data_IF_007931545656
#
_entry.id   IF_007931545656
#
_cell.length_a   1.000
_cell.length_b   1.000
_cell.length_c   1.000
_cell.angle_alpha   90.00
_cell.angle_beta   90.00
_cell.angle_gamma   90.00
#
_symmetry.space_group_name_H-M   'P 1'
#
loop_
_entity.id
_entity.type
_entity.pdbx_description
1 polymer ?
#
# COMPACT_ATOMS: atom_id res chain seq x y z
N UNK A 1 -9.44 30.74 -6.15
CA UNK A 1 -9.28 31.80 -5.74
C UNK A 1 -8.52 32.88 -6.81
N UNK A 2 -9.03 34.12 -6.89
CA UNK A 2 -8.58 35.01 -7.70
C UNK A 2 -7.18 35.71 -7.36
N UNK A 3 -5.98 35.33 -8.04
CA UNK A 3 -5.16 35.85 -7.90
C UNK A 3 -5.06 37.74 -7.26
N UNK A 4 -5.42 37.91 -8.44
CA UNK A 4 -5.46 39.74 -8.16
C UNK A 4 -5.84 40.28 -7.16
N UNK A 5 -6.76 39.64 -6.91
CA UNK A 5 -7.25 39.87 -4.97
C UNK A 5 -6.53 39.51 -4.07
N UNK A 6 -5.23 39.08 -4.31
CA UNK A 6 -4.02 38.80 -3.36
C UNK A 6 -3.34 40.36 -2.56
N UNK A 7 -3.55 41.28 -1.64
CA UNK A 7 -2.51 41.94 -1.17
C UNK A 7 -1.31 42.39 -1.52
N UNK A 8 -1.03 43.64 -1.90
CA UNK A 8 0.48 43.52 -2.70
C UNK A 8 1.61 43.63 -1.60
N UNK A 9 1.01 43.68 -0.40
CA UNK A 9 2.01 43.69 0.67
C UNK A 9 2.47 42.04 1.18
N UNK A 10 1.68 41.08 0.51
CA UNK A 10 1.57 39.93 0.81
C UNK A 10 2.90 38.93 0.17
N UNK A 11 4.08 38.30 0.89
CA UNK A 11 5.27 37.86 0.46
C UNK A 11 4.61 36.87 -0.82
N UNK A 12 5.06 36.52 -1.56
CA UNK A 12 5.11 35.56 -2.74
C UNK A 12 5.16 34.09 -1.73
N UNK A 13 6.55 34.26 -1.00
CA UNK A 13 6.12 32.44 -0.04
C UNK A 13 4.74 32.40 0.64
N UNK A 14 4.39 33.66 1.17
CA UNK A 14 3.07 33.44 1.64
C UNK A 14 2.21 32.73 1.10
N UNK A 15 2.19 33.12 -0.31
CA UNK A 15 1.25 32.74 -1.70
C UNK A 15 1.39 31.25 -1.54
N UNK A 16 2.26 31.23 -1.89
CA UNK A 16 2.56 29.54 -2.15
C UNK A 16 2.65 28.72 -0.92
N UNK A 17 2.89 29.07 0.47
CA UNK A 17 1.94 28.11 1.50
C UNK A 17 0.29 28.15 1.45
N UNK A 18 0.15 28.98 1.14
CA UNK A 18 -1.55 29.22 1.11
C UNK A 18 -2.25 27.78 0.38
N UNK A 19 -1.47 28.13 -0.77
CA UNK A 19 -1.36 27.15 -2.03
C UNK A 19 -1.90 25.99 -2.00
N UNK A 20 -0.03 25.83 -0.95
CA UNK A 20 0.34 24.14 -0.44
C UNK A 20 -1.29 24.24 0.09
N UNK A 21 -1.37 24.82 1.41
CA UNK A 21 -2.70 24.06 2.08
C UNK A 21 -4.03 24.05 1.70
N UNK A 22 -4.42 24.41 0.74
CA UNK A 22 -5.43 24.44 -0.45
C UNK A 22 -5.70 22.96 -0.64
N UNK A 23 -4.59 22.48 -1.71
CA UNK A 23 -3.81 21.38 -2.43
C UNK A 23 -3.97 20.31 -1.43
N UNK A 24 -3.74 20.34 -0.10
CA UNK A 24 -3.47 19.54 0.85
C UNK A 24 -5.09 19.30 1.38
N UNK A 25 -6.15 20.50 1.20
CA UNK A 25 -7.13 20.24 1.80
C UNK A 25 -8.24 19.32 0.48
N UNK A 26 -7.85 19.53 -0.30
CA UNK A 26 -8.48 18.67 -1.35
C UNK A 26 -7.93 17.50 -1.85
N UNK A 27 -7.00 17.36 -1.48
CA UNK A 27 -6.18 15.57 -1.59
C UNK A 27 -7.67 15.17 -0.16
N UNK A 28 -7.63 15.67 0.81
CA UNK A 28 -8.04 14.67 1.80
C UNK A 28 -9.42 14.78 1.80
N UNK A 29 -10.37 15.60 0.98
CA UNK A 29 -11.29 15.58 0.66
C UNK A 29 -11.75 14.31 -0.53
N UNK A 30 -10.57 14.14 -1.34
CA UNK A 30 -10.48 12.80 -2.19
C UNK A 30 -10.29 11.66 -1.62
N UNK A 31 -9.59 11.76 -0.63
CA UNK A 31 -9.20 10.76 0.13
C UNK A 31 -10.64 10.20 0.46
N UNK A 32 -11.10 10.94 1.70
CA UNK A 32 -12.04 10.64 2.36
C UNK A 32 -13.60 10.03 1.20
N UNK A 33 -13.84 10.72 -0.31
CA UNK A 33 -14.28 10.04 -0.75
C UNK A 33 -13.95 8.94 -1.74
N UNK A 34 -12.49 8.69 -1.77
CA UNK A 34 -12.02 6.85 -2.17
C UNK A 34 -12.60 6.00 -0.88
N UNK A 35 -12.41 6.56 0.35
CA UNK A 35 -12.79 5.97 1.21
C UNK A 35 -14.13 5.43 1.54
N UNK A 36 -14.78 6.21 1.03
CA UNK A 36 -16.29 5.94 1.48
C UNK A 36 -16.83 4.97 0.41
N UNK A 37 -16.34 5.00 -0.88
CA UNK A 37 -16.21 4.38 -2.31
C UNK A 37 -15.68 2.96 -2.31
N UNK A 38 -14.75 2.66 -1.49
CA UNK A 38 -13.99 1.84 -1.03
C UNK A 38 -14.88 0.67 0.00
N UNK A 39 -15.74 1.25 0.88
CA UNK A 39 -16.33 0.77 1.63
C UNK A 39 -17.81 0.26 1.47
N UNK A 40 -18.03 0.91 0.42
CA UNK A 40 -19.55 0.61 -0.18
C UNK A 40 -19.25 -0.47 -1.06
N UNK A 41 -18.48 -0.36 -1.95
CA UNK A 41 -18.03 -1.13 -3.02
C UNK A 41 -17.04 -2.26 -2.92
N UNK A 42 -16.42 -2.37 -1.75
CA UNK A 42 -15.92 -3.32 -1.78
C UNK A 42 -15.85 -4.43 -0.53
N UNK A 43 -15.61 -5.33 -0.07
CA UNK A 43 -15.74 -6.00 1.51
C UNK A 43 -14.14 -5.69 2.22
N UNK A 44 -13.42 -4.62 1.70
CA UNK A 44 -12.18 -4.01 2.06
C UNK A 44 -12.60 -2.67 2.95
N UNK A 45 -11.45 -2.83 4.35
CA UNK A 45 -11.46 -2.02 4.52
C UNK A 45 -10.05 -1.22 4.55
N UNK A 46 -10.36 0.09 4.63
CA UNK A 46 -9.44 1.24 4.39
C UNK A 46 -7.74 0.89 4.48
N UNK A 47 -7.22 0.60 5.50
CA UNK A 47 -6.42 0.10 5.92
C UNK A 47 -6.19 -1.23 5.16
N UNK A 48 -6.63 -2.37 5.14
CA UNK A 48 -6.38 -3.65 3.87
C UNK A 48 -5.75 -2.31 2.42
N UNK A 49 -6.85 -1.33 2.10
CA UNK A 49 -6.88 -0.79 1.26
C UNK A 49 -5.06 -0.04 1.10
N UNK A 50 -4.86 0.43 2.30
CA UNK A 50 -3.33 1.10 2.13
C UNK A 50 -2.46 0.12 2.39
N UNK A 51 -2.67 -1.18 2.50
CA UNK A 51 -1.25 -1.95 2.21
C UNK A 51 -1.62 -2.68 0.99
N UNK A 52 -2.22 -2.72 0.25
CA UNK A 52 -2.09 -3.19 -1.19
C UNK A 52 -1.33 -2.02 -2.13
N UNK A 53 -1.74 -0.58 -1.72
CA UNK A 53 -1.11 0.90 -1.75
C UNK A 53 0.57 0.63 -1.80
N UNK A 54 0.81 -0.32 -0.69
CA UNK A 54 2.04 -0.32 -0.25
C UNK A 54 2.68 -1.42 -1.03
N UNK A 55 1.91 -2.35 -1.26
CA UNK A 55 2.60 -3.32 -2.03
C UNK A 55 2.79 -3.47 -3.58
N UNK A 56 1.81 -2.82 -3.99
CA UNK A 56 1.34 -2.26 -5.37
C UNK A 56 2.72 -2.18 -6.11
N UNK A 57 4.13 -1.80 -6.01
CA UNK A 57 5.30 -1.26 -6.78
C UNK A 57 6.62 -2.84 -6.57
N UNK A 58 5.67 -3.29 -5.69
CA UNK A 58 6.32 -4.74 -5.08
C UNK A 58 6.23 -5.85 -6.29
N UNK A 59 7.75 -6.58 -6.38
CA UNK A 59 6.79 -7.77 -7.18
C UNK A 59 6.20 -9.00 -6.29
N UNK A 60 7.29 -9.16 -5.73
CA UNK A 60 7.18 -9.85 -4.47
C UNK A 60 7.56 -9.56 -2.92
N UNK A 61 6.55 -9.72 -1.70
CA UNK A 61 7.57 -9.36 -0.57
C UNK A 61 7.00 -10.73 0.49
N UNK A 62 8.09 -10.74 1.48
CA UNK A 62 7.67 -11.76 2.58
C UNK A 62 7.22 -11.09 3.87
N UNK A 63 6.09 -11.48 4.73
CA UNK A 63 5.92 -11.10 5.84
C UNK A 63 6.87 -10.22 6.86
N UNK A 64 8.22 -10.95 6.67
CA UNK A 64 9.17 -10.50 7.57
C UNK A 64 9.52 -8.79 7.13
N UNK A 65 9.82 -8.81 5.60
CA UNK A 65 9.82 -7.36 5.26
C UNK A 65 8.77 -6.33 5.22
N UNK A 66 7.22 -6.86 4.77
CA UNK A 66 6.09 -5.93 5.23
C UNK A 66 5.76 -5.89 6.56
N UNK A 67 6.42 -6.44 7.87
CA UNK A 67 6.20 -6.72 8.81
C UNK A 67 7.11 -5.10 9.35
N UNK A 68 8.59 -5.35 8.97
CA UNK A 68 9.50 -4.53 9.24
C UNK A 68 9.60 -2.98 8.57
N UNK A 69 9.24 -3.07 7.34
CA UNK A 69 8.69 -1.65 6.39
C UNK A 69 7.44 -0.69 7.13
N UNK A 70 6.61 -1.41 7.37
CA UNK A 70 5.18 -1.28 8.05
C UNK A 70 5.61 -0.82 9.85
N UNK A 71 6.60 -1.48 10.10
CA UNK A 71 6.77 -0.87 11.52
C UNK A 71 5.80 -1.67 12.52
N UNK A 72 5.42 -2.73 11.91
CA UNK A 72 4.39 -4.12 12.88
C UNK A 72 4.93 -5.05 13.25
N UNK A 73 4.22 -6.00 13.99
CA UNK A 73 4.69 -7.32 14.54
C UNK A 73 4.66 -7.96 13.60
N UNK A 74 4.75 -9.18 13.19
CA UNK A 74 4.53 -10.18 12.30
C UNK A 74 2.84 -10.96 12.79
N UNK A 75 2.70 -11.20 13.89
CA UNK A 75 1.32 -11.74 14.26
C UNK A 75 0.38 -11.18 13.69
N UNK A 76 0.39 -9.60 13.90
CA UNK A 76 -0.48 -8.18 13.56
C UNK A 76 -0.42 -8.15 11.97
N UNK A 77 0.75 -8.49 11.18
CA UNK A 77 0.58 -8.46 10.14
C UNK A 77 0.09 -9.49 9.10
N UNK A 78 0.25 -10.72 9.80
CA UNK A 78 -0.39 -11.92 8.97
C UNK A 78 -2.06 -11.54 8.88
N UNK A 79 -2.80 -11.27 10.43
CA UNK A 79 -3.73 -11.56 11.31
C UNK A 79 -4.58 -10.01 10.50
N UNK A 80 -4.34 -9.13 10.09
CA UNK A 80 -4.79 -7.99 9.63
C UNK A 80 -4.61 -7.74 8.35
N UNK A 81 -4.01 -8.53 8.27
CA UNK A 81 -3.35 -7.93 5.99
C UNK A 81 -3.56 -9.25 5.26
N UNK A 82 -2.45 -10.58 5.96
CA UNK A 82 -2.04 -11.23 5.09
C UNK A 82 -3.01 -12.37 4.52
N UNK A 83 -3.99 -13.03 6.22
CA UNK A 83 -4.77 -13.98 5.77
C UNK A 83 -6.21 -13.25 5.12
N UNK A 84 -6.44 -11.99 5.76
CA UNK A 84 -7.85 -11.33 5.00
C UNK A 84 -7.41 -11.14 3.69
N UNK A 85 -6.87 -10.44 3.04
CA UNK A 85 -6.63 -10.19 1.70
C UNK A 85 -6.45 -11.34 1.14
N UNK A 86 -5.45 -12.47 1.38
CA UNK A 86 -5.35 -13.85 0.74
C UNK A 86 -7.16 -14.29 0.90
N UNK A 87 -7.70 -14.08 2.11
CA UNK A 87 -8.90 -14.93 1.60
C UNK A 87 -10.12 -14.40 0.65
N UNK A 88 -9.64 -13.11 0.71
CA UNK A 88 -10.46 -12.21 -0.32
C UNK A 88 -9.95 -12.13 -1.47
N UNK A 89 -8.65 -12.83 -2.17
CA UNK A 89 -8.35 -12.95 -3.59
C UNK A 89 -7.42 -11.89 -4.00
N UNK A 90 -6.63 -10.60 -2.92
CA UNK A 90 -6.40 -9.87 -3.43
C UNK A 90 -4.66 -10.19 -3.60
N UNK A 91 -4.15 -11.17 -2.34
CA UNK A 91 -3.29 -11.27 -2.45
C UNK A 91 -2.93 -12.96 -2.59
N UNK A 92 -1.22 -13.39 -3.37
CA UNK A 92 -1.68 -14.88 -3.19
C UNK A 92 -0.41 -15.15 -2.92
N UNK A 93 -0.12 -16.15 -2.41
CA UNK A 93 1.18 -17.21 -1.37
C UNK A 93 1.94 -17.55 -2.93
N UNK A 94 3.19 -17.35 -2.91
CA UNK A 94 3.97 -18.35 -3.68
C UNK A 94 5.25 -19.15 -3.20
N UNK A 95 5.13 -20.50 -3.54
CA UNK A 95 6.23 -21.14 -2.97
C UNK A 95 7.65 -21.37 -4.12
N UNK A 96 8.48 -20.72 -3.77
CA UNK A 96 9.87 -21.03 -3.99
C UNK A 96 10.59 -21.95 -3.98
N UNK A 97 10.75 -23.38 -4.64
CA UNK A 97 11.56 -24.22 -3.94
C UNK A 97 13.03 -23.94 -3.98
N UNK A 98 13.89 -24.16 -2.54
CA UNK A 98 15.34 -23.75 -2.59
C UNK A 98 15.80 -24.64 -3.40
N UNK A 99 16.89 -24.70 -4.42
CA UNK A 99 17.84 -25.57 -4.88
C UNK A 99 19.53 -25.46 -3.82
N UNK A 100 19.63 -26.49 -3.73
CA UNK A 100 21.51 -26.69 -3.29
C UNK A 100 22.26 -25.55 -3.44
N UNK A 101 22.54 -25.17 -4.55
CA UNK A 101 22.92 -24.03 -5.44
C UNK A 101 22.86 -22.58 -4.80
N UNK A 102 21.64 -22.74 -4.02
CA UNK A 102 21.35 -21.43 -3.29
C UNK A 102 21.63 -21.66 -1.60
N UNK A 103 22.96 -22.01 -1.26
CA UNK A 103 23.13 -22.44 0.02
C UNK A 103 23.05 -20.83 0.57
N UNK A 104 23.28 -19.59 -0.16
CA UNK A 104 23.42 -18.60 0.96
C UNK A 104 21.94 -17.50 0.82
N UNK A 105 21.44 -18.03 -0.21
CA UNK A 105 19.72 -17.92 -0.14
C UNK A 105 18.89 -18.23 0.92
N UNK A 106 19.12 -19.25 0.86
CA UNK A 106 18.18 -20.62 1.77
C UNK A 106 18.78 -19.70 3.25
N UNK A 107 20.20 -19.25 3.64
CA UNK A 107 20.33 -18.63 4.84
C UNK A 107 19.39 -17.43 5.07
N UNK A 108 19.34 -16.48 4.32
CA UNK A 108 18.54 -16.01 4.15
C UNK A 108 16.88 -15.90 4.35
N UNK A 109 16.41 -16.86 3.98
CA UNK A 109 14.81 -17.40 4.17
C UNK A 109 14.73 -18.18 5.07
N UNK A 110 15.75 -18.73 5.69
CA UNK A 110 15.28 -19.66 6.60
C UNK A 110 14.40 -20.24 7.83
N UNK A 111 13.96 -18.74 7.97
CA UNK A 111 13.02 -18.12 9.13
C UNK A 111 11.71 -18.34 8.56
N UNK A 112 11.65 -18.32 7.28
CA UNK A 112 10.12 -18.20 6.70
C UNK A 112 9.85 -20.00 5.97
N UNK A 113 11.08 -20.41 5.70
CA UNK A 113 10.39 -21.73 5.31
C UNK A 113 11.10 -22.88 6.16
N UNK A 114 10.70 -23.67 6.64
CA UNK A 114 11.04 -25.08 7.21
C UNK A 114 11.31 -26.14 6.32
N UNK A 115 10.91 -25.93 5.05
CA UNK A 115 11.13 -27.19 4.28
C UNK A 115 11.56 -27.00 2.84
N UNK A 116 12.51 -26.11 3.20
CA UNK A 116 13.31 -25.77 1.71
C UNK A 116 12.75 -25.15 0.43
N UNK A 117 11.68 -24.14 0.98
CA UNK A 117 10.48 -23.50 0.46
C UNK A 117 10.90 -22.20 1.28
N UNK A 118 10.84 -20.73 -0.19
CA UNK A 118 11.00 -19.75 0.02
C UNK A 118 9.72 -19.19 -0.13
N UNK A 119 8.78 -18.45 0.68
CA UNK A 119 7.42 -18.00 1.03
C UNK A 119 7.30 -16.54 0.57
N UNK A 120 6.54 -16.38 -0.43
CA UNK A 120 6.58 -14.91 -0.96
C UNK A 120 4.81 -14.37 -1.27
N UNK A 121 4.72 -13.49 -1.11
CA UNK A 121 3.21 -12.67 -1.18
C UNK A 121 3.17 -11.73 -2.39
N UNK A 122 2.68 -11.63 -3.28
CA UNK A 122 2.28 -10.91 -4.23
C UNK A 122 0.71 -10.68 -4.16
N UNK A 123 0.59 -9.62 -4.67
CA UNK A 123 -0.89 -8.74 -5.53
C UNK A 123 -1.21 -9.54 -6.79
N UNK A 124 -2.74 -9.81 -6.50
CA UNK A 124 -3.22 -10.65 -7.38
C UNK A 124 -3.67 -9.26 -8.63
N UNK A 125 -3.76 -9.60 -9.68
CA UNK A 125 -4.57 -8.80 -10.86
C UNK A 125 -5.92 -8.01 -10.07
N UNK A 126 -6.57 -8.46 -9.68
CA UNK A 126 -7.77 -8.17 -8.86
C UNK A 126 -7.68 -7.18 -7.82
N UNK A 127 -6.10 -7.15 -7.00
CA UNK A 127 -5.39 -6.23 -6.90
C UNK A 127 -5.17 -4.87 -7.42
N UNK A 128 -3.89 -5.45 -8.15
CA UNK A 128 -3.61 -4.51 -9.00
C UNK A 128 -4.63 -3.63 -9.31
N UNK A 129 -5.54 -4.04 -10.52
CA UNK A 129 -6.80 -2.83 -10.84
C UNK A 129 -7.58 -2.19 -9.96
N UNK A 130 -7.74 -2.86 -8.25
CA UNK A 130 -8.43 -2.03 -7.00
C UNK A 130 -7.05 -0.64 -7.34
N UNK A 131 -6.21 -1.21 -6.97
CA UNK A 131 -4.66 -0.03 -6.88
C UNK A 131 -4.89 0.88 -7.85
N UNK A 132 -5.50 0.75 -9.14
CA UNK A 132 -5.08 1.42 -10.17
C UNK A 132 -6.71 2.47 -10.14
N UNK A 133 -7.54 1.46 -9.90
CA UNK A 133 -8.84 2.86 -9.71
C UNK A 133 -8.59 3.88 -8.63
N UNK A 134 -7.93 3.08 -7.62
CA UNK A 134 -7.63 4.17 -6.11
C UNK A 134 -6.84 5.22 -6.96
N UNK A 135 -5.74 5.52 -7.77
CA UNK A 135 -4.67 6.32 -8.13
C UNK A 135 -5.74 7.27 -8.82
N UNK A 136 -6.47 6.52 -10.06
CA UNK A 136 -7.64 7.75 -10.85
C UNK A 136 -8.32 8.46 -10.25
N UNK A 137 -8.84 7.87 -9.01
CA UNK A 137 -9.75 8.68 -7.87
C UNK A 137 -9.01 9.69 -7.83
N UNK A 138 -7.98 9.31 -6.80
CA UNK A 138 -7.15 10.61 -6.42
C UNK A 138 -6.63 11.91 -7.06
N UNK A 139 -6.29 11.15 -8.19
CA UNK A 139 -5.79 12.40 -9.44
C UNK A 139 -6.51 12.98 -10.28
N UNK A 140 -8.34 12.51 -9.89
CA UNK A 140 -9.61 13.06 -9.95
C UNK A 140 -9.82 13.23 -11.46
#
# INVERSE_FOLDING_TARGET
MPKSKIPKTRLFRDFALQDKKYILRNHLKRLKQVKRNINKNTELSFSEVEFLLWGYDLQFFTIDFASNDLEMNKNNTKNRFIYPLAKKGYIYKHFDKLTPSNTYEDHLFRDETKFNYRVRYALTQKARLLVQRVYRELEG
#
